data_IF_052867986036
#
_entry.id   IF_052867986036
#
_cell.length_a   1.000
_cell.length_b   1.000
_cell.length_c   1.000
_cell.angle_alpha   90.00
_cell.angle_beta   90.00
_cell.angle_gamma   90.00
#
_symmetry.space_group_name_H-M   'P 1'
#
loop_
_entity.id
_entity.type
_entity.pdbx_description
1 polymer ?
#
# COMPACT_ATOMS: atom_id res chain seq x y z
N UNK A 1 3.21 -9.08 7.18
CA UNK A 1 3.51 -10.17 6.03
C UNK A 1 2.02 -9.90 5.64
N UNK A 2 1.51 -10.32 6.43
CA UNK A 2 -0.21 -11.01 5.81
C UNK A 2 -1.17 -9.68 5.13
N UNK A 3 -1.13 -9.07 6.27
CA UNK A 3 -1.45 -7.37 6.02
C UNK A 3 -1.10 -6.89 4.35
N UNK A 4 -0.02 -6.61 4.48
CA UNK A 4 0.75 -6.05 3.49
C UNK A 4 0.03 -6.91 2.03
N UNK A 5 0.30 -8.06 1.76
CA UNK A 5 0.18 -8.92 0.84
C UNK A 5 -1.16 -8.91 0.68
N UNK A 6 -2.36 -8.61 1.60
CA UNK A 6 -4.00 -8.52 1.61
C UNK A 6 -4.21 -7.07 0.78
N UNK A 7 -3.56 -6.00 0.98
CA UNK A 7 -3.78 -4.31 0.22
C UNK A 7 -2.93 -4.67 -0.74
N UNK A 8 -1.58 -5.11 -1.50
CA UNK A 8 -1.35 -5.36 -2.56
C UNK A 8 -2.06 -5.85 -3.55
N UNK A 9 -3.23 -7.10 -2.90
CA UNK A 9 -4.51 -7.42 -3.93
C UNK A 9 -5.25 -6.83 -4.24
N UNK A 10 -5.41 -5.82 -3.21
CA UNK A 10 -6.83 -4.80 -3.46
C UNK A 10 -6.18 -3.71 -4.46
N UNK A 11 -4.65 -3.05 -5.07
CA UNK A 11 -4.08 -2.32 -5.63
C UNK A 11 -4.42 -3.25 -7.39
N UNK A 12 -4.39 -1.57 -8.05
CA UNK A 12 -4.81 -2.07 -9.70
C UNK A 12 -2.68 -2.20 -10.17
N UNK A 13 -2.29 -2.65 -11.03
CA UNK A 13 -0.97 -3.47 -11.57
C UNK A 13 0.55 -1.81 -10.96
N UNK A 14 -0.09 -1.21 -11.92
CA UNK A 14 1.14 0.43 -10.91
C UNK A 14 1.50 0.73 -9.61
N UNK A 15 0.02 0.39 -8.62
CA UNK A 15 -0.13 0.75 -7.48
C UNK A 15 0.56 -0.56 -6.89
N UNK A 16 0.20 -1.60 -7.42
CA UNK A 16 1.04 -2.73 -6.70
C UNK A 16 2.60 -2.37 -6.90
N UNK A 17 2.98 -2.72 -7.52
CA UNK A 17 4.43 -2.20 -8.52
C UNK A 17 4.99 -1.22 -7.00
N UNK A 18 4.66 -0.19 -7.29
CA UNK A 18 5.12 1.06 -6.20
C UNK A 18 4.89 0.84 -4.72
N UNK A 19 3.70 -0.13 -4.70
CA UNK A 19 4.06 -0.72 -2.95
C UNK A 19 4.85 -1.33 -2.79
N UNK A 20 5.27 -2.49 -3.97
CA UNK A 20 6.31 -3.33 -3.40
C UNK A 20 7.61 -2.57 -3.85
N UNK A 21 7.81 -1.21 -4.57
CA UNK A 21 9.20 -0.64 -4.57
C UNK A 21 9.49 -0.01 -3.39
N UNK A 22 8.43 0.29 -2.79
CA UNK A 22 8.40 1.32 -1.36
C UNK A 22 7.91 0.39 -0.34
N UNK A 23 7.84 -0.95 -0.07
CA UNK A 23 7.36 -1.88 1.03
C UNK A 23 7.88 -1.29 2.13
N UNK A 24 9.48 -1.05 2.27
CA UNK A 24 9.18 -0.69 3.66
C UNK A 24 8.14 0.91 4.70
N UNK A 25 8.21 1.24 3.73
CA UNK A 25 7.25 2.75 4.19
C UNK A 25 5.37 2.53 4.16
N UNK A 26 4.94 1.52 3.29
CA UNK A 26 3.75 0.91 3.07
C UNK A 26 3.59 -0.08 4.64
N UNK A 27 4.65 -0.71 4.77
CA UNK A 27 4.91 -1.55 6.49
C UNK A 27 4.61 -0.31 7.55
N UNK A 28 5.07 0.48 7.43
CA UNK A 28 5.40 1.56 8.53
C UNK A 28 3.95 2.55 8.74
N UNK A 29 3.45 2.44 7.95
CA UNK A 29 1.83 2.99 7.83
C UNK A 29 0.79 2.21 8.70
N UNK A 30 1.35 0.53 7.94
CA UNK A 30 0.61 -0.60 8.68
C UNK A 30 0.99 -0.63 10.12
N UNK A 31 2.19 -0.52 10.17
CA UNK A 31 2.41 -0.36 11.75
C UNK A 31 2.16 0.63 12.80
N UNK A 32 2.13 2.02 12.18
CA UNK A 32 1.31 3.34 12.75
C UNK A 32 -0.52 3.25 12.61
N UNK A 33 -1.13 2.03 12.55
CA UNK A 33 -2.19 1.73 12.38
C UNK A 33 -3.14 2.58 11.54
N UNK A 34 -2.36 3.31 10.39
CA UNK A 34 -3.43 3.80 9.19
C UNK A 34 -4.79 2.63 8.43
N UNK A 35 -5.65 3.11 8.01
CA UNK A 35 -6.32 2.01 7.91
C UNK A 35 -6.35 1.98 5.91
N UNK A 36 -6.68 0.50 5.76
CA UNK A 36 -6.38 -0.01 4.23
C UNK A 36 -7.12 0.72 3.55
N UNK A 37 -7.92 1.32 3.16
CA UNK A 37 -8.16 2.73 2.59
C UNK A 37 -7.16 3.68 2.43
N UNK A 38 -7.12 4.03 3.45
CA UNK A 38 -6.17 5.63 3.23
C UNK A 38 -4.97 5.05 2.43
N UNK A 39 -4.18 3.77 2.86
CA UNK A 39 -2.99 3.42 1.98
C UNK A 39 -3.06 2.86 0.48
N UNK A 40 -4.65 2.54 0.42
CA UNK A 40 -4.76 3.17 -0.83
C UNK A 40 -5.25 3.76 -1.89
N UNK A 41 -5.81 4.61 -1.19
CA UNK A 41 -5.81 5.99 -2.09
C UNK A 41 -4.73 6.57 -1.76
N UNK A 42 -3.57 6.74 -0.82
CA UNK A 42 -2.57 7.71 -0.51
C UNK A 42 -1.29 6.87 -1.97
N UNK A 43 -1.65 5.39 -2.25
CA UNK A 43 -0.40 4.98 -3.40
C UNK A 43 -1.18 5.22 -4.77
N UNK A 44 -2.50 5.23 -4.90
CA UNK A 44 -3.09 5.99 -6.02
C UNK A 44 -2.74 7.20 -6.19
N UNK A 45 -3.04 8.23 -5.37
CA UNK A 45 -2.68 9.68 -5.21
C UNK A 45 -1.14 9.78 -5.69
N UNK A 46 -0.23 8.94 -5.81
CA UNK A 46 1.34 9.12 -6.01
C UNK A 46 1.45 8.21 -7.64
N UNK A 47 0.92 7.63 -7.79
CA UNK A 47 1.00 6.97 -8.76
C UNK A 47 0.56 7.44 -10.18
N UNK A 48 -0.67 8.30 -10.19
CA UNK A 48 -1.64 8.88 -11.17
C UNK A 48 -1.44 10.53 -11.19
#
# INVERSE_FOLDING_TARGET
MLAFLRLVGQLGSKAAKWAWDNKGRVLEWLRDGMSFSWIVDKIEDIVN
#
